data_IF_577572109462
#
_entry.id   IF_577572109462
#
_cell.length_a   1.000
_cell.length_b   1.000
_cell.length_c   1.000
_cell.angle_alpha   90.00
_cell.angle_beta   90.00
_cell.angle_gamma   90.00
#
_symmetry.space_group_name_H-M   'P 1'
#
loop_
_entity.id
_entity.type
_entity.pdbx_description
1 polymer ?
#
# COMPACT_ATOMS: atom_id res chain seq x y z
N UNK A 1 -47.83 -6.35 -3.64
CA UNK A 1 -46.37 -6.06 -3.45
C UNK A 1 -46.03 -5.34 -4.34
N UNK A 2 -45.35 -3.86 -4.07
CA UNK A 2 -44.75 -2.76 -4.89
C UNK A 2 -43.27 -3.20 -4.63
N UNK A 3 -42.86 -3.51 -5.81
CA UNK A 3 -41.19 -3.94 -5.93
C UNK A 3 -40.62 -2.41 -5.52
N UNK A 4 -39.55 -2.47 -4.70
CA UNK A 4 -38.68 -0.87 -4.80
C UNK A 4 -37.28 -1.46 -5.84
N UNK A 5 -37.32 -0.65 -6.93
CA UNK A 5 -36.06 -1.05 -7.53
C UNK A 5 -35.39 -0.29 -6.74
N UNK A 6 -34.37 -0.83 -6.71
CA UNK A 6 -32.67 -0.58 -5.78
C UNK A 6 -32.28 0.81 -6.84
N UNK A 7 -31.53 2.02 -5.86
CA UNK A 7 -30.75 2.76 -6.45
C UNK A 7 -29.33 2.71 -6.79
N UNK A 8 -29.04 2.89 -8.05
CA UNK A 8 -28.17 2.38 -8.56
C UNK A 8 -26.93 3.58 -8.54
N UNK A 9 -26.00 3.33 -8.25
CA UNK A 9 -25.35 4.70 -8.08
C UNK A 9 -23.70 4.16 -8.70
N UNK A 10 -23.35 4.68 -9.55
CA UNK A 10 -22.40 4.18 -10.53
C UNK A 10 -21.21 4.55 -10.42
N UNK A 11 -20.60 3.73 -9.82
CA UNK A 11 -18.75 4.07 -9.60
C UNK A 11 -18.79 4.21 -8.34
N UNK A 12 -19.90 4.09 -7.58
CA UNK A 12 -19.61 4.25 -5.88
C UNK A 12 -19.60 6.10 -5.74
N UNK A 13 -20.27 6.62 -6.66
CA UNK A 13 -20.15 8.12 -6.93
C UNK A 13 -20.91 8.77 -5.72
N UNK A 14 -20.58 9.27 -4.20
CA UNK A 14 -20.87 9.62 -3.05
C UNK A 14 -21.48 8.50 -2.50
N UNK A 15 -20.93 7.50 -2.27
CA UNK A 15 -21.55 6.22 -1.76
C UNK A 15 -19.81 5.97 -0.69
N UNK A 16 -20.37 6.18 0.53
CA UNK A 16 -19.37 6.02 1.43
C UNK A 16 -20.18 4.55 2.02
N UNK A 17 -18.33 3.49 2.00
CA UNK A 17 -18.68 2.18 2.14
C UNK A 17 -18.38 1.69 3.48
N UNK A 18 -17.15 2.20 3.87
CA UNK A 18 -16.58 2.20 5.36
C UNK A 18 -15.90 3.06 5.87
N UNK A 19 -15.63 3.51 7.03
CA UNK A 19 -14.58 4.21 7.57
C UNK A 19 -13.36 4.03 7.47
N UNK A 20 -12.28 4.93 7.95
CA UNK A 20 -10.58 4.61 7.79
C UNK A 20 -10.04 5.87 8.63
N UNK A 21 -8.77 5.27 9.55
CA UNK A 21 -8.48 6.13 10.59
C UNK A 21 -7.09 6.39 9.69
N UNK A 22 -6.55 6.23 8.39
CA UNK A 22 -5.11 6.30 7.51
C UNK A 22 -5.23 7.09 6.85
N UNK A 23 -6.03 8.11 6.02
CA UNK A 23 -6.13 9.54 5.58
C UNK A 23 -7.33 10.04 5.46
N UNK A 24 -6.90 11.24 5.10
CA UNK A 24 -8.49 12.26 5.10
C UNK A 24 -8.37 13.16 3.93
N UNK A 25 -8.96 13.34 3.19
CA UNK A 25 -9.61 14.85 2.37
C UNK A 25 -10.25 16.06 2.99
N UNK A 26 -9.90 16.80 3.31
CA UNK A 26 -10.26 17.83 4.10
C UNK A 26 -10.69 18.36 3.00
N UNK A 27 -12.00 18.32 2.64
CA UNK A 27 -12.46 19.56 1.76
C UNK A 27 -12.58 20.98 1.52
N UNK A 28 -12.46 21.50 2.84
CA UNK A 28 -12.42 23.63 2.91
C UNK A 28 -11.00 23.44 2.88
N UNK A 29 -10.28 22.70 3.00
CA UNK A 29 -8.14 23.34 3.12
C UNK A 29 -7.86 22.76 1.79
N UNK A 30 -8.55 21.89 0.94
CA UNK A 30 -8.01 21.32 0.30
C UNK A 30 -6.56 20.39 0.48
N UNK A 31 -7.05 20.24 1.42
CA UNK A 31 -5.48 19.21 2.28
C UNK A 31 -5.73 17.59 2.16
N UNK A 32 -4.51 17.32 2.09
CA UNK A 32 -4.35 15.49 2.33
C UNK A 32 -3.93 15.47 3.65
N UNK A 33 -4.51 14.41 4.97
CA UNK A 33 -3.79 14.31 5.66
C UNK A 33 -3.61 12.65 5.94
N UNK A 34 -2.38 12.43 6.16
CA UNK A 34 -2.11 10.84 6.68
C UNK A 34 -1.89 10.80 8.17
N UNK A 35 -2.42 10.16 8.43
CA UNK A 35 -2.87 9.78 10.34
C UNK A 35 -3.08 11.14 11.05
N UNK A 36 -3.37 12.09 10.35
CA UNK A 36 -3.74 13.75 11.07
C UNK A 36 -2.37 14.59 10.84
N UNK A 37 -1.25 14.17 9.96
CA UNK A 37 -0.62 15.24 9.47
C UNK A 37 -0.77 15.33 8.16
N UNK A 38 -0.24 16.65 8.04
CA UNK A 38 -0.66 17.47 6.24
C UNK A 38 0.43 16.78 5.47
N UNK A 39 -0.01 16.19 4.18
CA UNK A 39 0.83 15.21 3.43
C UNK A 39 2.30 16.47 2.71
N UNK A 40 1.78 17.51 2.91
CA UNK A 40 2.78 18.83 2.19
C UNK A 40 4.12 18.89 3.36
N UNK A 41 3.80 18.91 4.68
CA UNK A 41 4.74 18.78 5.79
C UNK A 41 5.65 17.59 5.45
N UNK A 42 4.62 16.14 5.45
CA UNK A 42 5.24 15.06 5.48
C UNK A 42 6.38 15.53 4.05
N UNK A 43 6.02 15.20 2.91
CA UNK A 43 6.71 15.54 1.46
C UNK A 43 8.23 16.19 1.63
N UNK A 44 7.67 17.99 2.81
CA UNK A 44 8.86 18.87 3.13
C UNK A 44 9.92 18.11 3.65
N UNK A 45 9.73 17.05 4.93
CA UNK A 45 10.54 17.30 5.98
C UNK A 45 10.74 15.58 6.76
N UNK A 46 10.04 14.84 5.81
CA UNK A 46 10.05 12.96 6.55
C UNK A 46 10.34 12.23 4.89
N UNK A 47 11.32 11.19 4.98
CA UNK A 47 11.65 10.40 4.63
C UNK A 47 10.49 9.79 3.80
N UNK A 48 10.83 8.89 2.99
CA UNK A 48 9.75 7.91 2.22
C UNK A 48 10.06 6.68 3.41
N UNK A 49 10.49 6.64 4.14
CA UNK A 49 10.64 5.57 5.50
C UNK A 49 9.95 5.79 6.67
N UNK A 50 10.12 6.67 7.07
CA UNK A 50 9.09 7.30 8.15
C UNK A 50 7.55 7.53 7.83
N UNK A 51 7.38 7.82 6.37
CA UNK A 51 6.01 8.13 6.16
C UNK A 51 5.30 6.51 5.74
N UNK A 52 6.44 5.49 5.43
CA UNK A 52 5.57 3.98 5.39
C UNK A 52 5.08 3.50 6.99
N UNK A 53 6.41 3.80 7.90
CA UNK A 53 6.24 3.64 9.26
C UNK A 53 4.69 4.22 9.54
N UNK A 54 5.08 5.33 9.49
CA UNK A 54 3.40 5.97 9.62
C UNK A 54 2.34 5.46 9.42
N UNK A 55 2.15 5.09 7.96
CA UNK A 55 0.91 4.74 7.26
C UNK A 55 0.47 3.32 7.96
N UNK A 56 1.24 2.48 8.51
CA UNK A 56 1.42 1.13 9.13
C UNK A 56 0.85 1.55 10.67
N UNK A 57 1.24 1.74 11.70
CA UNK A 57 2.17 1.87 12.94
C UNK A 57 1.11 2.94 13.70
N UNK A 58 0.83 3.76 12.37
CA UNK A 58 -0.29 5.35 12.90
C UNK A 58 0.34 6.30 13.82
N UNK A 59 2.00 6.27 13.58
CA UNK A 59 2.76 7.12 14.50
C UNK A 59 4.11 7.68 13.81
N UNK A 60 4.41 8.51 13.77
CA UNK A 60 6.02 8.59 13.25
C UNK A 60 6.71 8.08 14.17
N UNK A 61 7.73 7.25 13.30
CA UNK A 61 8.89 6.20 14.28
C UNK A 61 9.76 7.27 14.96
N UNK A 62 9.95 6.74 16.38
CA UNK A 62 11.38 7.36 17.04
C UNK A 62 12.69 6.77 16.11
N UNK A 63 13.77 7.35 16.09
CA UNK A 63 15.40 7.23 15.51
C UNK A 63 15.78 5.56 15.51
N UNK A 64 14.99 4.75 16.77
CA UNK A 64 15.56 3.53 16.58
C UNK A 64 15.13 2.94 15.97
N UNK A 65 13.20 3.28 15.92
CA UNK A 65 12.37 1.92 15.29
C UNK A 65 12.21 2.74 13.75
N UNK A 66 13.00 3.78 13.04
CA UNK A 66 13.14 4.20 11.80
C UNK A 66 14.40 3.28 11.81
N UNK A 67 15.33 3.08 12.21
CA UNK A 67 16.67 2.60 12.01
C UNK A 67 16.69 0.74 11.75
N UNK A 68 15.54 0.42 12.67
CA UNK A 68 15.54 -0.95 12.61
C UNK A 68 14.53 -1.38 11.17
N UNK A 69 13.39 -0.39 11.22
CA UNK A 69 12.85 -0.33 9.89
C UNK A 69 13.66 -0.45 8.18
N UNK A 70 14.45 0.26 8.22
CA UNK A 70 15.29 1.16 7.30
C UNK A 70 16.43 0.05 6.96
N UNK A 71 16.50 -0.67 8.25
CA UNK A 71 17.28 -1.90 8.07
C UNK A 71 16.72 -3.79 7.61
N UNK A 72 15.48 -3.61 8.02
CA UNK A 72 14.69 -4.79 7.31
C UNK A 72 14.49 -4.71 5.89
N UNK A 73 13.92 -3.67 5.47
CA UNK A 73 13.35 -2.70 4.64
C UNK A 73 14.89 -3.52 3.20
N UNK A 74 16.19 -2.32 3.78
CA UNK A 74 17.30 -2.81 2.38
C UNK A 74 17.60 -4.46 2.55
N UNK A 75 17.08 -5.06 3.76
CA UNK A 75 17.75 -6.94 3.18
C UNK A 75 16.98 -7.73 2.53
N UNK A 76 15.58 -6.68 2.70
CA UNK A 76 14.49 -6.92 1.90
C UNK A 76 14.50 -6.85 0.11
N UNK A 77 15.36 -5.78 -0.38
CA UNK A 77 15.23 -5.21 -1.47
C UNK A 77 15.69 -6.29 -2.74
N UNK A 78 16.53 -7.59 -2.73
CA UNK A 78 17.48 -8.54 -3.16
C UNK A 78 15.56 -9.48 -4.00
N UNK A 79 15.94 -9.40 -5.10
CA UNK A 79 15.07 -10.45 -6.38
C UNK A 79 15.81 -11.90 -6.17
N UNK A 80 15.22 -12.68 -6.27
CA UNK A 80 15.40 -13.99 -6.22
C UNK A 80 15.69 -14.45 -7.67
N UNK A 81 16.65 -15.47 -8.35
CA UNK A 81 17.00 -16.18 -9.65
C UNK A 81 15.62 -16.51 -9.90
N UNK A 82 14.96 -16.84 -9.66
CA UNK A 82 13.19 -16.95 -10.00
C UNK A 82 12.76 -15.93 -10.32
N UNK A 83 12.42 -15.00 -9.61
CA UNK A 83 11.70 -13.85 -10.30
C UNK A 83 12.12 -13.51 -11.45
N UNK A 84 13.71 -13.65 -10.94
CA UNK A 84 14.75 -12.53 -12.60
C UNK A 84 14.41 -13.38 -13.59
N UNK A 85 14.37 -14.51 -13.48
CA UNK A 85 14.19 -15.38 -14.75
C UNK A 85 12.48 -15.28 -14.98
N UNK A 86 11.88 -15.00 -14.47
CA UNK A 86 10.48 -14.91 -15.03
C UNK A 86 10.40 -13.60 -15.75
N UNK A 87 10.87 -12.59 -15.15
CA UNK A 87 10.76 -11.28 -15.80
C UNK A 87 11.45 -10.89 -16.86
N UNK A 88 12.69 -12.14 -17.28
CA UNK A 88 13.38 -12.14 -18.54
C UNK A 88 12.40 -12.66 -19.59
N UNK A 89 11.48 -13.66 -18.81
CA UNK A 89 10.46 -14.26 -20.09
C UNK A 89 9.37 -13.65 -20.40
N UNK A 90 9.73 -12.47 -19.80
CA UNK A 90 7.65 -11.45 -20.11
C UNK A 90 8.68 -11.36 -21.77
N UNK A 91 7.48 -10.99 -22.51
CA UNK A 91 7.74 -9.71 -23.83
C UNK A 91 8.39 -8.77 -23.14
N UNK A 92 9.52 -7.73 -23.84
CA UNK A 92 10.24 -6.87 -24.03
C UNK A 92 9.44 -5.57 -24.44
N UNK A 93 8.24 -5.95 -24.89
CA UNK A 93 7.01 -4.95 -25.31
C UNK A 93 5.23 -5.05 -25.02
N UNK A 94 5.27 -5.91 -23.76
CA UNK A 94 3.91 -5.78 -22.75
C UNK A 94 4.31 -4.74 -22.25
N UNK A 95 3.22 -3.97 -21.67
CA UNK A 95 3.48 -3.09 -20.74
C UNK A 95 3.75 -3.44 -19.60
N UNK A 96 4.36 -2.77 -18.64
CA UNK A 96 5.53 -2.70 -17.31
C UNK A 96 4.64 -2.93 -16.46
N UNK A 97 2.96 -2.68 -16.17
CA UNK A 97 2.09 -2.78 -15.18
C UNK A 97 1.53 -4.15 -15.38
N UNK A 98 1.97 -4.67 -16.57
CA UNK A 98 1.37 -6.73 -16.91
C UNK A 98 2.64 -7.01 -16.07
N UNK A 99 3.64 -6.95 -16.69
CA UNK A 99 5.09 -7.25 -15.37
C UNK A 99 4.94 -6.88 -13.92
N UNK A 100 4.58 -6.11 -13.52
CA UNK A 100 4.25 -5.85 -12.05
C UNK A 100 3.13 -6.77 -11.41
N UNK A 101 1.72 -6.87 -12.23
CA UNK A 101 0.63 -7.57 -11.88
C UNK A 101 1.42 -9.32 -11.50
N UNK A 102 2.07 -9.47 -12.99
CA UNK A 102 2.66 -10.68 -13.13
C UNK A 102 3.98 -11.37 -11.88
N UNK A 103 4.59 -10.45 -11.49
CA UNK A 103 6.17 -10.32 -10.61
C UNK A 103 4.52 -10.41 -9.05
N UNK A 104 4.07 -9.38 -8.89
CA UNK A 104 3.60 -9.56 -7.44
C UNK A 104 2.65 -10.80 -6.98
N UNK A 105 1.98 -11.32 -7.95
CA UNK A 105 1.13 -12.63 -7.57
C UNK A 105 2.12 -13.97 -8.11
N UNK A 106 3.24 -14.10 -8.48
CA UNK A 106 4.15 -14.73 -8.53
C UNK A 106 4.77 -15.01 -6.90
N UNK A 107 5.13 -13.81 -6.12
CA UNK A 107 5.41 -13.90 -5.19
C UNK A 107 4.47 -13.74 -3.96
N UNK A 108 3.46 -13.80 -4.12
CA UNK A 108 2.50 -14.52 -3.22
C UNK A 108 2.66 -16.07 -3.34
N UNK A 109 2.88 -16.29 -4.05
CA UNK A 109 2.81 -18.22 -4.45
C UNK A 109 3.83 -18.47 -4.33
N UNK A 110 5.25 -17.62 -4.15
CA UNK A 110 6.61 -18.00 -3.32
C UNK A 110 6.27 -18.33 -1.40
N UNK A 111 5.43 -16.96 -1.22
CA UNK A 111 5.05 -17.11 0.29
C UNK A 111 4.44 -18.40 1.16
N UNK A 112 5.22 -18.84 2.10
CA UNK A 112 4.38 -20.17 2.20
C UNK A 112 3.66 -19.46 3.72
N UNK A 113 3.13 -18.52 3.62
CA UNK A 113 2.69 -17.37 4.86
C UNK A 113 1.90 -16.97 3.65
N UNK A 114 1.25 -17.24 3.04
CA UNK A 114 0.26 -16.10 1.41
C UNK A 114 -1.30 -16.17 2.55
N UNK A 115 -1.26 -17.27 3.04
CA UNK A 115 -2.65 -17.23 3.67
C UNK A 115 -3.12 -17.15 4.97
N UNK A 116 -1.47 -16.31 5.97
CA UNK A 116 -2.10 -16.11 7.12
C UNK A 116 -1.82 -14.57 6.83
N UNK A 117 -3.26 -14.41 7.34
CA UNK A 117 -3.83 -12.79 7.54
C UNK A 117 -3.56 -12.01 8.87
N UNK A 118 -2.61 -12.99 9.84
CA UNK A 118 -2.89 -12.30 11.24
C UNK A 118 -1.31 -11.24 11.10
N UNK A 119 -2.22 -10.20 11.85
CA UNK A 119 -0.89 -9.21 11.98
C UNK A 119 0.36 -9.56 11.98
N UNK A 120 0.96 -10.31 12.41
CA UNK A 120 2.32 -10.56 12.85
C UNK A 120 3.06 -11.12 11.62
N UNK A 121 2.13 -11.88 10.84
CA UNK A 121 2.55 -12.12 9.23
C UNK A 121 2.85 -11.30 8.24
N UNK A 122 2.17 -10.23 8.82
CA UNK A 122 1.81 -9.04 7.51
C UNK A 122 2.83 -7.56 8.13
N UNK A 123 3.51 -7.53 8.85
CA UNK A 123 4.56 -6.21 10.02
C UNK A 123 5.73 -6.54 10.57
#
# INVERSE_FOLDING_TARGET
MTEQIPTIYKGLAGVVVDTTAISKVVPETNSLTYRGYAVQDLAANCSFEEVAHLLWYGELPTPEQLELLCLRERAARRADRSLLSLLTKMPDNCHPMDVVRTAISYLGAEDPAEDDNSEKANL
#
